data_IF_107241436565
#
_entry.id   IF_107241436565
#
_cell.length_a   1.000
_cell.length_b   1.000
_cell.length_c   1.000
_cell.angle_alpha   90.00
_cell.angle_beta   90.00
_cell.angle_gamma   90.00
#
_symmetry.space_group_name_H-M   'P 1'
#
loop_
_entity.id
_entity.type
_entity.pdbx_description
1 polymer ?
#
# COMPACT_ATOMS: atom_id res chain seq x y z
N UNK A 1 39.11 22.87 8.13
CA UNK A 1 38.71 23.79 9.63
C UNK A 1 36.94 23.78 10.16
N UNK A 2 36.00 23.83 8.96
CA UNK A 2 34.70 23.59 9.49
C UNK A 2 33.88 22.24 9.38
N UNK A 3 34.49 21.55 8.22
CA UNK A 3 34.18 19.95 8.20
C UNK A 3 34.37 19.48 10.07
N UNK A 4 35.94 19.58 10.55
CA UNK A 4 36.40 18.89 11.59
C UNK A 4 35.83 19.18 12.77
N UNK A 5 35.49 20.56 12.78
CA UNK A 5 34.65 21.11 13.97
C UNK A 5 32.80 20.29 13.51
N UNK A 6 32.53 20.01 13.00
CA UNK A 6 31.21 19.62 13.25
C UNK A 6 31.41 18.09 13.39
N UNK A 7 32.44 17.55 12.54
CA UNK A 7 33.12 15.94 13.06
C UNK A 7 33.27 15.59 14.55
N UNK A 8 33.63 16.69 15.06
CA UNK A 8 34.22 16.51 16.45
C UNK A 8 32.59 16.65 17.11
N UNK A 9 32.24 17.63 16.95
CA UNK A 9 30.84 17.88 17.84
C UNK A 9 29.68 16.66 17.79
N UNK A 10 29.68 16.02 16.29
CA UNK A 10 28.67 14.88 16.02
C UNK A 10 29.05 14.19 17.11
N UNK A 11 30.54 13.25 16.92
CA UNK A 11 31.38 12.09 17.74
C UNK A 11 31.14 12.83 19.14
N UNK A 12 31.49 13.85 19.68
CA UNK A 12 30.97 13.76 21.54
C UNK A 12 30.06 14.04 21.05
N UNK A 13 28.24 14.15 20.72
CA UNK A 13 27.19 14.25 20.99
C UNK A 13 26.53 12.91 21.11
N UNK A 14 27.09 12.39 20.22
CA UNK A 14 26.74 10.90 19.86
C UNK A 14 27.24 9.95 21.12
N UNK A 15 28.46 10.46 21.59
CA UNK A 15 28.99 9.86 22.67
C UNK A 15 28.43 10.14 24.36
N UNK A 16 27.87 11.68 24.16
CA UNK A 16 27.18 11.92 25.12
C UNK A 16 26.14 11.82 25.32
N UNK A 17 25.05 11.38 24.26
CA UNK A 17 23.86 10.17 24.16
C UNK A 17 24.03 8.74 24.46
N UNK A 18 24.90 8.06 23.84
CA UNK A 18 25.46 6.57 24.50
C UNK A 18 25.93 6.51 26.27
N UNK A 19 26.41 7.54 26.78
CA UNK A 19 26.80 7.15 28.15
C UNK A 19 25.45 7.54 28.67
N UNK A 20 24.24 8.40 28.23
CA UNK A 20 23.24 8.52 28.57
C UNK A 20 22.36 7.26 28.53
N UNK A 21 22.79 6.11 27.69
CA UNK A 21 22.25 5.37 27.19
C UNK A 21 22.75 3.72 27.92
N UNK A 22 22.06 2.77 29.14
CA UNK A 22 22.35 2.13 29.62
C UNK A 22 22.31 0.55 28.77
N UNK A 23 21.93 0.69 27.74
CA UNK A 23 21.68 -0.93 26.61
C UNK A 23 22.61 -0.69 25.56
N UNK A 24 23.84 0.42 25.17
CA UNK A 24 24.11 0.56 23.56
C UNK A 24 25.31 1.00 23.89
N UNK A 25 26.48 -0.07 24.24
CA UNK A 25 27.78 0.02 24.00
C UNK A 25 28.28 1.31 23.27
N UNK A 26 28.17 1.10 22.14
CA UNK A 26 28.77 1.82 20.58
C UNK A 26 27.49 1.43 19.40
N UNK A 27 27.97 2.15 18.43
CA UNK A 27 27.37 2.27 17.23
C UNK A 27 28.34 1.65 15.74
N UNK A 28 27.55 0.78 14.75
CA UNK A 28 28.83 0.23 14.17
C UNK A 28 28.80 1.41 13.12
N UNK A 29 30.28 1.62 12.17
CA UNK A 29 30.25 2.45 11.74
C UNK A 29 29.64 2.93 10.79
N UNK A 30 28.84 1.48 9.81
CA UNK A 30 27.68 2.07 9.40
C UNK A 30 26.01 2.95 9.79
N UNK A 31 25.86 2.80 10.59
CA UNK A 31 24.97 3.45 11.70
C UNK A 31 25.22 4.99 11.97
N UNK A 32 26.91 5.04 12.24
CA UNK A 32 27.19 6.54 12.72
C UNK A 32 27.01 6.87 11.03
N UNK A 33 27.62 6.42 10.01
CA UNK A 33 27.42 6.82 8.61
C UNK A 33 25.87 7.77 7.81
N UNK A 34 24.90 6.62 8.60
CA UNK A 34 23.72 7.16 8.27
C UNK A 34 22.81 8.24 9.24
N UNK A 35 23.37 7.83 10.68
CA UNK A 35 23.14 9.13 11.18
C UNK A 35 23.23 10.64 11.18
N UNK A 36 24.72 10.37 10.92
CA UNK A 36 25.19 11.86 10.31
C UNK A 36 24.95 12.38 9.03
N UNK A 37 24.69 11.25 7.90
CA UNK A 37 23.93 11.51 7.11
C UNK A 37 23.03 12.85 6.94
N UNK A 38 22.09 11.57 7.69
CA UNK A 38 20.48 12.11 8.04
C UNK A 38 20.42 13.26 8.82
N UNK A 39 21.12 13.72 9.33
CA UNK A 39 21.00 15.08 10.52
C UNK A 39 21.72 15.93 10.13
N UNK A 40 23.02 15.77 8.86
CA UNK A 40 23.08 17.29 7.32
C UNK A 40 22.01 16.94 6.66
N UNK A 41 20.80 16.69 6.55
CA UNK A 41 19.51 16.38 5.55
C UNK A 41 19.87 15.96 4.84
N UNK A 42 20.62 15.15 4.50
CA UNK A 42 20.68 14.11 3.28
C UNK A 42 19.85 13.06 3.23
N UNK A 43 19.67 12.74 2.01
CA UNK A 43 18.64 11.12 1.86
C UNK A 43 19.40 9.98 1.85
N UNK A 44 19.14 9.59 3.04
CA UNK A 44 19.85 8.12 3.45
C UNK A 44 19.11 6.99 2.96
N UNK A 45 19.63 6.06 2.34
CA UNK A 45 19.21 4.35 1.65
C UNK A 45 19.87 3.77 2.29
N UNK A 46 19.46 2.99 3.72
CA UNK A 46 20.43 2.03 4.51
C UNK A 46 20.11 0.92 4.30
N UNK A 47 20.66 -0.07 3.49
CA UNK A 47 20.76 -1.34 2.67
C UNK A 47 21.05 -1.86 3.80
N UNK A 48 20.92 -2.54 5.16
CA UNK A 48 21.52 -3.01 6.18
C UNK A 48 20.87 -4.53 6.56
N UNK A 49 21.28 -5.60 7.12
CA UNK A 49 20.88 -6.83 7.16
C UNK A 49 19.56 -7.06 8.36
N UNK A 50 18.73 -8.02 8.43
CA UNK A 50 18.06 -7.82 9.46
C UNK A 50 19.06 -8.10 10.58
N UNK A 51 18.54 -7.97 11.80
CA UNK A 51 19.32 -7.40 13.70
C UNK A 51 20.54 -6.80 13.46
N UNK A 52 20.88 -6.09 12.28
CA UNK A 52 21.94 -5.11 12.37
C UNK A 52 21.49 -4.04 13.19
N UNK A 53 20.73 -3.41 13.77
CA UNK A 53 20.15 -2.53 14.37
C UNK A 53 19.56 -1.11 13.36
N UNK A 54 19.44 -1.44 12.77
CA UNK A 54 18.87 0.01 11.69
C UNK A 54 18.18 0.71 12.68
N UNK A 55 17.13 0.30 13.49
CA UNK A 55 16.60 1.07 14.31
C UNK A 55 17.14 2.79 15.18
N UNK A 56 18.52 1.88 15.35
CA UNK A 56 19.15 2.77 16.35
C UNK A 56 19.16 4.29 15.63
N UNK A 57 19.75 4.42 14.63
CA UNK A 57 19.45 5.39 13.37
C UNK A 57 18.53 6.34 13.65
N UNK A 58 17.62 5.76 13.40
CA UNK A 58 16.55 7.19 13.49
C UNK A 58 15.76 7.12 15.18
N UNK A 59 16.13 5.81 15.84
CA UNK A 59 15.75 6.07 16.80
C UNK A 59 16.88 7.11 17.93
N UNK A 60 17.69 7.25 17.50
CA UNK A 60 19.34 8.32 18.48
C UNK A 60 19.35 9.68 17.87
N UNK A 61 18.71 9.66 16.57
CA UNK A 61 18.72 11.09 15.80
C UNK A 61 17.68 12.15 16.55
N UNK A 62 16.74 12.27 17.11
CA UNK A 62 16.29 13.06 17.80
C UNK A 62 17.17 13.47 19.42
N UNK A 63 17.82 12.36 19.96
CA UNK A 63 18.82 12.96 21.15
C UNK A 63 19.92 13.59 20.68
N UNK A 64 20.76 12.78 19.62
CA UNK A 64 21.90 13.54 18.91
C UNK A 64 21.80 15.34 18.73
N UNK A 65 20.32 14.93 17.87
CA UNK A 65 20.35 16.37 17.05
C UNK A 65 20.21 17.39 18.78
N UNK A 66 19.34 17.18 19.49
CA UNK A 66 19.23 17.45 20.97
C UNK A 66 20.50 18.49 21.39
N UNK A 67 21.42 17.38 21.54
CA UNK A 67 22.94 16.97 22.32
C UNK A 67 23.75 18.35 21.31
N UNK A 68 23.55 18.12 19.93
CA UNK A 68 24.14 19.24 18.97
C UNK A 68 23.47 20.71 18.67
N UNK A 69 22.22 20.93 19.51
CA UNK A 69 21.86 22.10 19.50
C UNK A 69 20.83 22.34 17.80
N UNK A 70 20.79 21.16 17.42
CA UNK A 70 20.71 21.68 15.89
C UNK A 70 18.74 22.16 16.03
N UNK A 71 18.13 21.64 16.61
CA UNK A 71 16.77 22.05 17.29
C UNK A 71 16.22 22.23 18.48
N UNK A 72 15.55 22.90 18.96
CA UNK A 72 15.03 23.01 20.28
C UNK A 72 14.04 22.09 20.56
N UNK A 73 13.37 21.58 19.58
CA UNK A 73 12.27 20.02 20.20
C UNK A 73 12.49 19.32 18.83
N UNK A 74 13.08 18.17 18.93
CA UNK A 74 13.74 17.31 17.41
C UNK A 74 12.54 16.42 17.83
N UNK A 75 12.06 16.22 16.02
CA UNK A 75 10.70 15.08 16.27
C UNK A 75 11.33 13.99 15.14
N UNK A 76 11.10 12.60 15.17
CA UNK A 76 11.33 11.54 14.22
C UNK A 76 10.17 11.21 13.75
N UNK A 77 9.47 11.28 12.60
CA UNK A 77 8.04 10.50 12.18
C UNK A 77 8.91 8.94 11.63
N UNK A 78 8.73 8.18 11.79
CA UNK A 78 8.58 6.75 11.52
C UNK A 78 7.63 6.23 10.72
N UNK A 79 7.36 5.60 9.68
CA UNK A 79 6.56 5.36 9.04
C UNK A 79 6.66 3.20 8.93
N UNK A 80 5.58 2.82 9.48
CA UNK A 80 5.98 1.25 9.62
C UNK A 80 4.30 0.73 9.13
N UNK A 81 4.25 -0.34 8.67
CA UNK A 81 3.32 -1.05 7.63
C UNK A 81 2.26 -1.77 8.64
N UNK A 82 2.70 -2.66 10.58
CA UNK A 82 2.57 -2.87 11.32
C UNK A 82 3.00 -2.65 12.40
N UNK A 83 0.96 -2.98 13.02
CA UNK A 83 1.29 -2.83 14.47
C UNK A 83 2.07 -3.08 15.26
N UNK A 84 2.19 -4.77 15.45
CA UNK A 84 3.35 -5.15 16.39
C UNK A 84 4.54 -4.40 15.71
N UNK A 85 5.11 -4.37 14.79
CA UNK A 85 6.13 -3.77 14.47
C UNK A 85 6.51 -2.52 15.21
N UNK A 86 5.49 -1.46 14.91
CA UNK A 86 5.04 0.00 15.72
C UNK A 86 4.93 -0.15 16.92
N UNK A 87 4.51 -1.16 17.89
CA UNK A 87 4.63 -1.26 19.61
C UNK A 87 5.85 -1.92 19.80
N UNK A 88 6.41 -2.79 19.35
CA UNK A 88 7.64 -3.43 19.14
C UNK A 88 8.57 -1.68 19.15
N UNK A 89 8.32 -0.81 18.10
CA UNK A 89 9.74 0.33 18.28
C UNK A 89 9.34 1.47 19.17
N UNK A 90 8.26 1.47 19.92
CA UNK A 90 7.67 2.45 20.82
C UNK A 90 8.30 1.68 22.28
N UNK A 91 8.12 0.43 22.71
CA UNK A 91 8.67 -0.49 23.17
C UNK A 91 10.33 -0.13 23.53
N UNK A 92 10.94 -0.16 22.53
CA UNK A 92 12.55 -0.16 22.37
C UNK A 92 12.75 1.39 22.45
N UNK A 93 11.86 2.42 21.94
CA UNK A 93 12.25 4.03 22.43
C UNK A 93 12.08 3.98 24.01
N UNK A 94 11.24 3.77 24.31
CA UNK A 94 10.73 4.25 25.78
C UNK A 94 11.97 3.46 26.89
N UNK A 95 12.74 2.33 26.51
CA UNK A 95 13.50 1.92 26.70
C UNK A 95 15.16 3.09 26.96
N UNK A 96 15.02 4.45 25.49
CA UNK A 96 16.26 4.87 25.53
C UNK A 96 15.65 6.30 26.00
N UNK A 97 15.13 6.60 27.23
CA UNK A 97 14.62 7.66 28.00
C UNK A 97 14.17 8.77 26.67
N UNK A 98 13.42 8.66 25.64
CA UNK A 98 12.54 9.35 24.92
C UNK A 98 11.08 9.74 25.68
N UNK A 99 11.86 10.96 25.82
CA UNK A 99 10.42 11.57 26.35
C UNK A 99 8.42 11.22 26.57
N UNK A 100 8.91 11.04 24.88
CA UNK A 100 7.51 10.61 24.47
C UNK A 100 7.28 10.02 23.05
N UNK A 101 7.48 8.76 22.90
CA UNK A 101 7.51 7.66 22.06
C UNK A 101 5.63 7.48 21.87
N UNK A 102 4.98 7.85 20.91
CA UNK A 102 3.77 7.75 20.52
C UNK A 102 3.31 6.87 19.23
N UNK A 103 2.50 6.18 19.28
CA UNK A 103 2.29 5.55 18.06
C UNK A 103 0.93 6.45 17.83
N UNK A 104 1.09 6.74 16.25
CA UNK A 104 -0.18 6.92 15.36
C UNK A 104 -0.28 6.05 14.49
N UNK A 105 -1.38 5.52 15.15
CA UNK A 105 -2.06 4.11 13.86
C UNK A 105 -3.48 5.01 13.62
N UNK A 106 -2.78 5.30 12.10
CA UNK A 106 -4.12 5.57 11.17
C UNK A 106 -4.50 4.07 10.42
N UNK A 107 -5.35 4.00 10.53
CA UNK A 107 -6.54 2.49 9.68
C UNK A 107 -6.60 3.05 8.21
N UNK A 108 -5.69 2.06 7.44
CA UNK A 108 -5.90 1.84 6.19
C UNK A 108 -7.67 1.93 5.65
N UNK A 109 -8.55 1.59 6.22
CA UNK A 109 -9.54 1.32 5.99
C UNK A 109 -10.19 2.56 5.56
N UNK A 110 -11.08 2.27 4.39
CA UNK A 110 -11.55 3.21 3.55
C UNK A 110 -13.26 2.96 3.52
N UNK A 111 -13.29 4.21 4.34
CA UNK A 111 -15.37 3.52 4.71
C UNK A 111 -16.14 3.64 3.26
N UNK A 112 -15.31 4.18 1.95
CA UNK A 112 -16.15 4.57 1.04
C UNK A 112 -16.00 3.14 -0.12
N UNK A 113 -14.80 2.12 0.12
CA UNK A 113 -14.48 1.20 -0.70
C UNK A 113 -15.61 0.51 0.15
N UNK A 114 -16.11 -0.78 -0.77
CA UNK A 114 -17.02 -2.25 -0.85
C UNK A 114 -16.32 -2.95 -1.27
N UNK A 115 -15.98 -4.12 -0.33
CA UNK A 115 -15.23 -5.21 -0.75
C UNK A 115 -15.84 -6.49 -1.02
N UNK A 116 -15.96 -7.12 -1.86
CA UNK A 116 -16.63 -7.80 -2.21
C UNK A 116 -16.06 -9.45 -2.46
N UNK A 117 -16.35 -11.04 -2.41
CA UNK A 117 -15.59 -11.80 -2.49
C UNK A 117 -16.50 -13.21 -3.26
N UNK A 118 -15.78 -13.31 -4.65
CA UNK A 118 -16.94 -14.58 -5.21
C UNK A 118 -16.25 -15.51 -6.13
N UNK A 119 -16.21 -16.44 -5.62
CA UNK A 119 -15.86 -18.00 -6.08
C UNK A 119 -16.22 -18.25 -7.64
N UNK A 120 -15.85 -18.67 -8.32
CA UNK A 120 -15.57 -18.65 -9.57
C UNK A 120 -15.59 -20.34 -9.97
N UNK A 121 -16.29 -20.77 -10.86
CA UNK A 121 -15.97 -22.14 -11.16
C UNK A 121 -15.44 -22.41 -12.32
N UNK A 122 -13.59 -23.04 -11.93
CA UNK A 122 -13.41 -22.73 -13.17
C UNK A 122 -12.34 -21.22 -13.62
N UNK A 123 -12.21 -21.41 -14.64
CA UNK A 123 -10.75 -19.91 -15.55
C UNK A 123 -11.80 -19.73 -16.06
N UNK A 124 -13.27 -19.57 -16.37
CA UNK A 124 -14.26 -18.61 -16.90
C UNK A 124 -13.95 -17.25 -16.90
N UNK A 125 -13.97 -16.27 -17.68
CA UNK A 125 -14.21 -15.09 -17.77
C UNK A 125 -15.36 -14.29 -17.98
N UNK A 126 -16.32 -14.88 -17.86
CA UNK A 126 -17.72 -14.24 -17.87
C UNK A 126 -18.17 -13.41 -16.86
N UNK A 127 -17.39 -13.29 -15.49
CA UNK A 127 -17.30 -12.63 -14.42
C UNK A 127 -16.64 -11.53 -14.48
N UNK A 128 -16.56 -11.45 -15.89
CA UNK A 128 -15.96 -9.35 -15.97
C UNK A 128 -17.14 -8.95 -17.22
N UNK A 129 -18.03 -9.37 -17.40
CA UNK A 129 -19.23 -9.09 -18.83
C UNK A 129 -20.26 -7.68 -18.26
N UNK A 130 -19.94 -7.91 -16.98
CA UNK A 130 -20.40 -6.22 -16.17
C UNK A 130 -19.32 -5.22 -16.54
N UNK A 131 -18.18 -5.90 -17.04
CA UNK A 131 -17.31 -4.45 -17.46
C UNK A 131 -17.80 -3.97 -18.97
N UNK A 132 -17.64 -5.52 -19.72
CA UNK A 132 -18.15 -5.05 -21.02
C UNK A 132 -19.46 -4.17 -21.26
N UNK A 133 -20.64 -4.77 -20.19
CA UNK A 133 -22.02 -3.85 -20.37
C UNK A 133 -21.27 -2.45 -20.06
N UNK A 134 -20.59 -2.25 -19.29
CA UNK A 134 -20.35 -1.09 -18.96
C UNK A 134 -19.68 -0.20 -19.63
N UNK A 135 -18.28 -0.87 -20.13
CA UNK A 135 -17.82 0.19 -21.57
C UNK A 135 -18.74 -0.05 -22.76
N UNK A 136 -19.69 -0.52 -22.45
CA UNK A 136 -20.75 -0.74 -24.53
C UNK A 136 -21.40 0.71 -23.67
N UNK A 137 -21.72 0.34 -22.34
CA UNK A 137 -23.34 1.69 -22.31
C UNK A 137 -22.67 2.99 -21.91
N UNK A 138 -21.22 3.30 -21.24
CA UNK A 138 -20.61 4.53 -21.27
C UNK A 138 -19.43 4.82 -21.56
N UNK A 139 -18.52 3.73 -22.09
CA UNK A 139 -17.33 4.03 -23.03
C UNK A 139 -16.70 4.75 -22.39
N UNK A 140 -16.04 5.85 -22.65
CA UNK A 140 -14.86 6.88 -22.56
C UNK A 140 -15.41 7.62 -21.11
N UNK A 141 -16.45 7.89 -20.62
CA UNK A 141 -17.43 8.47 -19.49
C UNK A 141 -17.47 7.58 -18.48
N UNK A 142 -17.35 6.44 -18.51
CA UNK A 142 -16.90 5.15 -16.91
C UNK A 142 -16.12 5.50 -16.62
N UNK A 143 -16.39 5.39 -15.14
CA UNK A 143 -15.45 5.77 -14.30
C UNK A 143 -14.22 4.38 -14.30
N UNK A 144 -12.73 4.70 -14.48
CA UNK A 144 -12.14 3.67 -14.51
C UNK A 144 -11.59 2.30 -13.15
N UNK A 145 -11.56 1.36 -14.42
CA UNK A 145 -11.41 -0.23 -13.46
C UNK A 145 -10.02 -0.33 -13.58
N UNK A 146 -9.73 -1.38 -12.19
CA UNK A 146 -7.75 -1.93 -12.46
C UNK A 146 -8.60 -3.29 -12.54
N UNK A 147 -8.10 -4.12 -13.06
CA UNK A 147 -8.28 -5.62 -13.02
C UNK A 147 -6.49 -6.03 -12.83
N UNK A 148 -6.34 -6.80 -11.25
CA UNK A 148 -4.95 -7.26 -10.93
C UNK A 148 -5.61 -8.63 -11.15
N UNK A 149 -4.48 -9.21 -12.39
CA UNK A 149 -3.63 -10.87 -12.76
C UNK A 149 -3.17 -11.53 -11.57
N UNK A 150 -2.58 -12.21 -11.55
CA UNK A 150 -1.84 -12.42 -10.62
C UNK A 150 -0.82 -13.28 -11.79
N UNK A 151 -1.11 -13.29 -12.84
CA UNK A 151 0.45 -13.55 -13.94
C UNK A 151 0.44 -12.91 -15.44
N UNK A 152 1.58 -12.99 -16.54
CA UNK A 152 1.48 -11.94 -17.48
C UNK A 152 0.30 -12.50 -18.22
N UNK A 153 0.12 -13.96 -18.24
CA UNK A 153 -0.08 -15.10 -19.41
C UNK A 153 -1.71 -14.65 -18.69
N UNK A 154 -2.13 -14.44 -17.18
CA UNK A 154 -3.35 -13.77 -17.43
C UNK A 154 -4.04 -12.24 -17.60
N UNK A 155 -2.97 -11.81 -17.64
CA UNK A 155 -3.79 -10.52 -17.74
C UNK A 155 -3.58 -10.75 -19.85
N UNK A 156 -2.44 -11.08 -20.18
CA UNK A 156 -3.17 -11.15 -21.75
C UNK A 156 -4.41 -12.03 -21.84
N UNK A 157 -5.24 -13.41 -20.71
CA UNK A 157 -5.62 -13.58 -21.46
C UNK A 157 -7.20 -12.87 -21.01
N UNK A 158 -7.28 -11.93 -19.71
CA UNK A 158 -8.51 -11.08 -19.64
C UNK A 158 -8.35 -10.07 -20.78
N UNK A 159 -7.55 -9.58 -21.37
CA UNK A 159 -7.16 -8.53 -21.83
C UNK A 159 -7.66 -9.28 -23.15
N UNK A 160 -7.28 -10.22 -23.97
CA UNK A 160 -8.09 -10.87 -25.52
C UNK A 160 -9.43 -10.99 -25.20
N UNK A 161 -9.70 -11.78 -24.19
CA UNK A 161 -11.71 -12.01 -23.81
C UNK A 161 -12.49 -10.70 -23.48
N UNK A 162 -11.33 -9.41 -23.20
CA UNK A 162 -12.26 -8.27 -22.71
C UNK A 162 -12.34 -7.59 -24.20
N UNK A 163 -10.82 -7.68 -25.18
CA UNK A 163 -10.83 -6.84 -26.36
C UNK A 163 -11.65 -8.03 -27.28
N UNK A 164 -11.98 -8.91 -27.21
CA UNK A 164 -12.59 -9.29 -28.54
C UNK A 164 -14.47 -9.36 -28.23
N UNK A 165 -14.69 -9.37 -26.83
CA UNK A 165 -16.53 -8.80 -26.61
C UNK A 165 -16.38 -7.37 -26.79
N UNK A 166 -15.61 -6.50 -27.02
CA UNK A 166 -15.98 -5.06 -27.33
C UNK A 166 -15.54 -4.83 -28.77
N UNK A 167 -15.37 -5.70 -29.29
CA UNK A 167 -14.93 -5.49 -31.00
C UNK A 167 -13.94 -3.88 -31.00
N UNK A 168 -12.98 -4.02 -30.15
CA UNK A 168 -12.04 -3.08 -29.99
C UNK A 168 -10.84 -3.14 -30.89
N UNK A 169 -10.50 -2.50 -32.43
CA UNK A 169 -9.50 -2.92 -33.14
C UNK A 169 -8.61 -1.48 -33.30
N UNK A 170 -8.51 -0.53 -32.85
CA UNK A 170 -8.09 0.70 -33.16
C UNK A 170 -6.54 1.02 -32.21
N UNK A 171 -6.07 1.87 -32.46
CA UNK A 171 -5.22 2.81 -31.20
C UNK A 171 -5.51 3.62 -30.18
N UNK A 172 -6.79 3.35 -30.60
CA UNK A 172 -7.47 4.40 -29.26
C UNK A 172 -8.31 3.82 -27.99
N UNK A 173 -8.24 2.56 -27.87
CA UNK A 173 -8.56 1.43 -26.93
C UNK A 173 -9.00 2.14 -25.91
N UNK A 174 -10.01 1.42 -25.04
CA UNK A 174 -10.82 2.08 -23.99
C UNK A 174 -9.93 0.95 -23.13
N UNK A 175 -9.33 -0.27 -23.39
CA UNK A 175 -8.69 -1.27 -22.40
C UNK A 175 -7.35 -1.42 -22.89
N UNK A 176 -6.44 -1.36 -21.87
CA UNK A 176 -5.22 -1.77 -21.97
C UNK A 176 -4.49 -2.67 -20.98
N UNK A 177 -3.75 -3.38 -21.34
CA UNK A 177 -2.38 -4.26 -20.63
C UNK A 177 -1.54 -3.41 -20.04
N UNK A 178 -1.00 -3.61 -18.78
CA UNK A 178 0.23 -3.24 -18.11
C UNK A 178 0.67 -4.12 -17.07
N UNK A 179 1.97 -4.49 -17.41
CA UNK A 179 3.05 -5.58 -16.79
C UNK A 179 4.50 -5.18 -17.06
N UNK A 180 5.18 -5.86 -16.44
CA UNK A 180 6.67 -5.38 -16.24
C UNK A 180 7.61 -5.34 -17.68
N UNK A 181 6.58 -6.45 -18.59
CA UNK A 181 7.38 -6.59 -20.04
C UNK A 181 6.19 -5.78 -21.21
N UNK A 182 5.46 -4.88 -20.59
CA UNK A 182 4.89 -3.81 -21.44
C UNK A 182 5.42 -2.74 -21.68
N UNK A 183 5.21 -2.40 -23.33
CA UNK A 183 6.42 -1.42 -24.27
C UNK A 183 5.81 -0.10 -23.37
N UNK A 184 7.64 0.74 -22.88
CA UNK A 184 7.88 1.70 -22.61
C UNK A 184 6.37 2.62 -23.09
N UNK A 185 5.91 3.19 -24.34
CA UNK A 185 5.47 3.84 -25.33
C UNK A 185 3.74 3.34 -24.25
N UNK A 186 3.30 2.56 -24.46
CA UNK A 186 2.31 1.95 -24.04
C UNK A 186 1.99 1.97 -22.45
N UNK A 187 3.25 2.27 -21.61
CA UNK A 187 3.22 2.20 -20.32
C UNK A 187 2.69 3.34 -19.82
N UNK A 188 3.41 4.55 -20.65
CA UNK A 188 3.10 6.06 -20.52
C UNK A 188 1.75 6.79 -20.98
N UNK A 189 1.33 5.48 -21.61
CA UNK A 189 -0.24 5.94 -21.98
C UNK A 189 -1.19 5.49 -21.12
N UNK A 190 -1.03 4.44 -20.74
CA UNK A 190 -1.77 3.79 -19.49
C UNK A 190 -1.93 4.95 -18.48
N UNK A 191 -0.42 5.39 -17.93
CA UNK A 191 -0.32 6.32 -16.71
C UNK A 191 -1.10 7.47 -17.01
N UNK A 192 -1.01 8.16 -18.59
CA UNK A 192 -1.36 9.23 -18.43
C UNK A 192 -3.06 9.61 -18.83
N UNK A 193 -3.61 7.99 -19.73
CA UNK A 193 -4.71 7.95 -19.16
C UNK A 193 -5.97 7.94 -17.82
N UNK A 194 -5.19 7.09 -16.64
CA UNK A 194 -5.57 6.61 -15.13
C UNK A 194 -5.34 7.96 -14.45
N UNK A 195 -4.64 9.13 -14.72
CA UNK A 195 -4.58 10.33 -14.55
C UNK A 195 -5.08 11.69 -14.86
N UNK A 196 -6.10 11.03 -15.66
CA UNK A 196 -7.46 11.41 -16.72
C UNK A 196 -7.64 11.89 -18.04
N UNK A 197 -6.54 11.98 -18.91
CA UNK A 197 -6.07 12.60 -19.99
C UNK A 197 -6.39 11.85 -20.92
N UNK A 198 -6.95 10.49 -21.08
CA UNK A 198 -6.94 9.76 -21.87
C UNK A 198 -8.60 8.59 -21.90
N UNK A 199 -8.49 7.89 -23.46
CA UNK A 199 -9.25 6.93 -23.25
C UNK A 199 -9.73 5.99 -22.30
N UNK A 200 -8.22 5.32 -22.27
CA UNK A 200 -8.37 3.73 -21.43
C UNK A 200 -8.96 4.19 -19.82
N UNK A 201 -9.88 3.03 -19.73
CA UNK A 201 -10.69 3.28 -18.69
C UNK A 201 -10.51 1.65 -18.12
N UNK A 202 -10.39 0.76 -18.85
CA UNK A 202 -10.14 -0.44 -18.16
C UNK A 202 -8.69 -0.71 -18.14
N UNK A 203 -7.73 -0.99 -17.45
CA UNK A 203 -6.60 -1.61 -16.86
C UNK A 203 -6.22 -2.93 -16.89
N UNK A 204 -6.07 -3.67 -17.77
CA UNK A 204 -5.55 -5.27 -16.82
C UNK A 204 -4.47 -5.20 -16.55
N UNK A 205 -3.74 -5.41 -15.46
CA UNK A 205 -2.59 -5.67 -15.03
C UNK A 205 -2.23 -6.62 -14.23
N UNK A 206 -0.73 -7.15 -14.09
CA UNK A 206 0.46 -7.93 -12.97
C UNK A 206 -0.07 -6.40 -11.18
N UNK A 207 0.76 -6.70 -10.41
CA UNK A 207 0.79 -6.00 -9.21
C UNK A 207 2.35 -4.47 -10.01
N UNK A 208 2.58 -4.90 -10.80
CA UNK A 208 3.86 -3.80 -11.31
C UNK A 208 3.15 -2.48 -11.49
N UNK A 209 1.45 -2.48 -11.89
CA UNK A 209 0.81 -1.11 -11.71
C UNK A 209 0.79 -0.77 -10.15
N UNK A 210 1.87 -0.59 -9.29
CA UNK A 210 1.38 -0.85 -8.02
C UNK A 210 2.01 -0.03 -7.23
N UNK A 211 3.30 0.00 -7.53
CA UNK A 211 4.31 1.26 -6.81
C UNK A 211 4.77 2.40 -7.27
N UNK A 212 4.37 3.68 -6.16
CA UNK A 212 4.38 5.20 -6.53
C UNK A 212 3.57 5.68 -7.11
N UNK A 213 2.36 5.11 -7.63
CA UNK A 213 1.17 5.65 -8.59
C UNK A 213 0.67 5.90 -8.28
N UNK A 214 -0.25 7.10 -8.13
CA UNK A 214 -1.60 7.80 -7.66
C UNK A 214 -2.85 8.13 -8.92
N UNK A 215 -3.90 7.03 -8.47
CA UNK A 215 -4.94 7.42 -9.41
C UNK A 215 -6.38 7.67 -8.83
N UNK A 216 -6.08 9.04 -8.71
CA UNK A 216 -7.60 9.24 -7.57
C UNK A 216 -9.01 8.58 -7.96
N UNK A 217 -9.02 8.40 -9.52
CA UNK A 217 -10.41 8.07 -10.02
C UNK A 217 -10.84 6.81 -10.59
N UNK A 218 -9.82 6.22 -9.52
CA UNK A 218 -10.68 4.32 -10.02
C UNK A 218 -11.38 3.98 -8.96
N UNK A 219 -12.84 3.53 -9.89
CA UNK A 219 -14.13 3.38 -9.29
C UNK A 219 -14.13 1.94 -8.68
N UNK A 220 -13.34 0.93 -9.56
CA UNK A 220 -13.25 -0.72 -9.23
C UNK A 220 -12.07 -1.10 -9.22
N UNK A 221 -11.73 -2.13 -8.48
CA UNK A 221 -10.97 -2.61 -8.34
C UNK A 221 -11.20 -4.48 -8.95
N UNK A 222 -10.37 -4.62 -9.40
CA UNK A 222 -10.73 -6.46 -9.94
C UNK A 222 -9.78 -7.43 -9.41
N UNK A 223 -9.46 -7.99 -8.41
CA UNK A 223 -8.88 -9.42 -7.80
C UNK A 223 -8.50 -10.69 -9.13
N UNK A 224 -8.42 -10.70 -10.51
CA UNK A 224 -8.40 -12.20 -10.56
C UNK A 224 -7.85 -12.84 -10.38
N UNK A 225 -8.00 -13.66 -9.80
CA UNK A 225 -7.12 -14.82 -8.13
C UNK A 225 -6.74 -14.02 -7.22
N UNK A 226 -6.62 -14.56 -5.91
CA UNK A 226 -6.23 -13.87 -4.71
C UNK A 226 -4.96 -14.12 -4.76
N UNK A 227 -4.46 -12.65 -3.91
CA UNK A 227 -3.31 -12.11 -3.91
C UNK A 227 -2.67 -12.94 -2.31
N UNK A 228 -1.71 -13.03 -1.72
CA UNK A 228 -0.76 -14.22 -1.40
C UNK A 228 -0.85 -13.65 -0.26
N UNK A 229 -0.75 -12.50 0.39
CA UNK A 229 -1.03 -12.30 1.84
C UNK A 229 -1.97 -11.09 1.47
N UNK A 230 -1.92 -10.70 2.65
CA UNK A 230 -2.93 -9.41 3.83
C UNK A 230 -2.48 -7.89 2.94
N UNK A 231 -1.32 -7.63 3.06
CA UNK A 231 -0.62 -6.66 2.46
C UNK A 231 -0.97 -6.17 0.89
N UNK A 232 -0.92 -7.19 0.29
CA UNK A 232 -0.88 -7.25 -1.75
C UNK A 232 -2.82 -7.21 -1.66
N UNK A 233 -3.80 -7.32 -0.42
CA UNK A 233 -5.05 -6.88 -0.57
C UNK A 233 -5.29 -5.90 -0.03
N UNK A 234 -4.51 -4.80 0.87
CA UNK A 234 -4.80 -3.80 1.11
C UNK A 234 -4.32 -2.84 0.31
N UNK A 235 -3.26 -3.15 -0.05
CA UNK A 235 -2.58 -2.63 -1.54
C UNK A 235 -3.35 -2.15 -2.83
N UNK A 236 -3.61 -3.57 -3.27
CA UNK A 236 -4.61 -3.67 -4.48
C UNK A 236 -5.91 -2.87 -4.09
N UNK A 237 -6.90 -3.38 -3.13
CA UNK A 237 -7.88 -2.37 -2.65
C UNK A 237 -7.91 -0.59 -2.53
N UNK A 238 -6.51 -0.53 -1.89
CA UNK A 238 -5.90 0.75 -1.53
C UNK A 238 -6.10 1.94 -2.49
N UNK A 239 -6.40 1.57 -3.76
CA UNK A 239 -6.25 2.41 -5.31
C UNK A 239 -7.18 2.75 -5.54
N UNK A 240 -8.62 1.97 -5.27
CA UNK A 240 -9.77 2.40 -5.70
C UNK A 240 -10.48 3.46 -4.62
N UNK A 241 -11.35 4.49 -5.07
CA UNK A 241 -11.87 5.63 -4.24
C UNK A 241 -10.93 6.83 -3.37
N UNK A 242 -9.80 7.30 -3.97
CA UNK A 242 -8.79 7.73 -3.48
C UNK A 242 -9.70 9.18 -3.36
N UNK A 243 -10.38 9.80 -4.38
CA UNK A 243 -11.36 10.52 -4.56
C UNK A 243 -12.31 11.00 -3.18
N UNK A 244 -12.52 10.07 -2.39
CA UNK A 244 -13.55 9.05 -1.74
C UNK A 244 -15.04 9.03 -2.09
N UNK A 245 -14.74 9.30 -3.29
CA UNK A 245 -16.55 8.62 -3.90
C UNK A 245 -16.39 6.91 -3.49
N UNK A 246 -17.83 6.99 -3.55
CA UNK A 246 -18.25 5.23 -3.40
C UNK A 246 -17.32 4.41 -4.63
N UNK A 247 -17.03 3.44 -4.19
CA UNK A 247 -15.95 2.87 -4.61
C UNK A 247 -16.17 0.89 -4.69
N UNK A 248 -15.81 0.44 -5.10
CA UNK A 248 -16.03 -0.97 -5.16
C UNK A 248 -14.38 -2.14 -5.71
N UNK A 249 -14.35 -2.74 -4.52
CA UNK A 249 -13.03 -3.68 -4.48
C UNK A 249 -14.01 -5.52 -4.78
N UNK A 250 -13.04 -5.96 -5.37
CA UNK A 250 -13.93 -7.27 -5.62
C UNK A 250 -12.69 -8.87 -5.70
N UNK A 251 -12.57 -9.38 -5.13
CA UNK A 251 -11.82 -10.54 -5.41
C UNK A 251 -12.21 -11.66 -5.92
N UNK A 252 -11.97 -12.24 -7.22
CA UNK A 252 -12.35 -13.51 -8.12
C UNK A 252 -11.49 -14.72 -7.83
N UNK A 253 -12.39 -15.77 -6.90
CA UNK A 253 -11.55 -17.45 -6.33
C UNK A 253 -12.03 -17.81 -7.41
N UNK A 254 -10.57 -18.06 -8.24
CA UNK A 254 -10.67 -18.99 -9.46
C UNK A 254 -10.34 -20.52 -9.00
N UNK A 255 -9.12 -20.52 -7.96
CA UNK A 255 -8.86 -22.05 -8.06
C UNK A 255 -8.82 -22.63 -6.56
N UNK A 256 -8.33 -23.33 -6.05
CA UNK A 256 -7.68 -23.47 -5.07
C UNK A 256 -6.60 -23.24 -4.35
N UNK A 257 -6.16 -21.84 -3.28
CA UNK A 257 -4.85 -21.08 -3.12
C UNK A 257 -4.21 -22.09 -1.70
N UNK A 258 -3.59 -23.00 -2.86
CA UNK A 258 -2.47 -23.66 -1.74
C UNK A 258 -1.59 -22.82 -1.37
N UNK A 259 -0.98 -21.62 -2.13
CA UNK A 259 0.14 -20.93 -1.53
C UNK A 259 -0.60 -19.43 -1.30
N UNK A 260 -1.31 -19.15 -0.18
CA UNK A 260 -1.66 -18.12 0.24
C UNK A 260 -1.68 -18.58 1.95
N UNK A 261 -1.35 -16.70 2.13
CA UNK A 261 -0.83 -16.71 3.68
C UNK A 261 -2.54 -17.57 4.58
N UNK A 262 -2.24 -17.95 5.86
CA UNK A 262 -2.96 -18.52 6.92
C UNK A 262 -4.27 -16.98 7.28
N UNK A 263 -3.51 -16.00 7.38
CA UNK A 263 -4.83 -14.98 7.40
C UNK A 263 -5.84 -14.76 6.18
N UNK A 264 -5.06 -14.72 5.07
CA UNK A 264 -5.84 -14.71 3.80
C UNK A 264 -6.75 -15.94 3.92
N UNK A 265 -6.63 -16.92 4.13
CA UNK A 265 -7.13 -19.32 4.02
C UNK A 265 -8.41 -18.24 5.18
N UNK A 266 -8.03 -17.92 6.15
CA UNK A 266 -9.40 -17.42 6.86
C UNK A 266 -10.01 -16.49 6.64
N UNK A 267 -9.42 -15.60 6.14
CA UNK A 267 -10.36 -14.36 5.58
C UNK A 267 -11.45 -15.06 4.42
N UNK A 268 -11.32 -16.12 3.38
CA UNK A 268 -11.31 -16.34 2.77
C UNK A 268 -12.73 -17.73 2.61
N UNK A 269 -12.57 -18.37 3.87
CA UNK A 269 -13.39 -19.25 4.94
C UNK A 269 -14.25 -18.53 5.39
N UNK A 270 -14.22 -17.36 6.09
CA UNK A 270 -15.34 -16.82 6.55
C UNK A 270 -16.94 -16.66 6.03
N UNK A 271 -17.51 -17.46 6.61
CA UNK A 271 -19.24 -17.98 5.94
C UNK A 271 -20.05 -16.68 5.52
N UNK A 272 -19.64 -15.67 5.19
CA UNK A 272 -19.81 -14.23 4.61
C UNK A 272 -20.41 -14.11 3.54
N UNK A 273 -21.60 -14.60 3.51
CA UNK A 273 -22.50 -14.39 1.92
C UNK A 273 -21.75 -14.11 0.57
N UNK A 274 -22.72 -15.34 -0.44
CA UNK A 274 -21.50 -15.45 -1.57
C UNK A 274 -22.99 -15.01 -2.39
N UNK A 275 -22.51 -14.36 -3.42
CA UNK A 275 -23.14 -14.00 -4.51
C UNK A 275 -22.18 -14.17 -6.04
N UNK A 276 -23.33 -14.13 -7.07
CA UNK A 276 -22.88 -15.24 -8.43
C UNK A 276 -22.54 -13.87 -9.36
N UNK A 277 -23.39 -12.74 -9.22
CA UNK A 277 -23.19 -11.79 -10.22
C UNK A 277 -22.77 -10.07 -9.84
N UNK A 278 -22.24 -9.39 -9.79
CA UNK A 278 -21.67 -8.24 -9.54
C UNK A 278 -23.03 -7.38 -9.47
N UNK A 279 -23.93 -7.17 -10.62
CA UNK A 279 -25.27 -6.84 -10.27
C UNK A 279 -25.84 -7.11 -8.76
N UNK A 280 -26.03 -8.26 -8.18
CA UNK A 280 -26.55 -8.85 -7.14
C UNK A 280 -25.53 -8.32 -6.06
N UNK A 281 -24.13 -8.47 -6.16
CA UNK A 281 -23.46 -7.57 -5.25
C UNK A 281 -23.57 -6.10 -5.02
N UNK A 282 -23.57 -5.61 -5.93
CA UNK A 282 -24.04 -4.17 -6.18
C UNK A 282 -25.59 -3.80 -5.26
N UNK A 283 -26.72 -4.69 -5.95
CA UNK A 283 -27.88 -4.45 -5.24
C UNK A 283 -28.45 -4.99 -4.12
N UNK A 284 -27.39 -5.96 -3.56
CA UNK A 284 -27.19 -6.92 -2.23
C UNK A 284 -26.56 -5.76 -1.13
N UNK A 285 -25.52 -5.29 -1.35
CA UNK A 285 -24.64 -4.41 -0.55
C UNK A 285 -25.30 -3.51 0.21
N UNK A 286 -26.48 -2.81 -0.04
CA UNK A 286 -27.07 -1.93 0.33
C UNK A 286 -27.67 -2.60 1.39
N UNK A 287 -28.22 -3.87 1.49
CA UNK A 287 -29.00 -5.00 2.51
C UNK A 287 -28.29 -5.05 3.84
N UNK A 288 -26.71 -5.77 3.26
CA UNK A 288 -25.58 -6.41 3.44
C UNK A 288 -24.89 -5.89 4.38
N UNK A 289 -25.12 -5.13 5.85
CA UNK A 289 -23.77 -4.23 6.30
C UNK A 289 -23.05 -5.74 6.85
N UNK A 290 -22.20 -6.05 6.25
CA UNK A 290 -20.91 -6.68 6.63
C UNK A 290 -20.04 -5.19 7.28
N UNK A 291 -20.37 -5.35 8.60
CA UNK A 291 -19.60 -4.91 9.61
C UNK A 291 -18.65 -6.16 9.48
N UNK A 292 -17.46 -5.78 8.68
CA UNK A 292 -16.14 -6.38 8.94
C UNK A 292 -15.85 -4.87 8.72
N UNK A 293 -15.83 -4.23 10.40
CA UNK A 293 -14.30 -3.74 11.11
C UNK A 293 -13.68 -4.67 11.28
N UNK A 294 -13.00 -4.82 10.29
CA UNK A 294 -11.40 -5.23 10.66
C UNK A 294 -11.09 -4.91 11.74
N UNK A 295 -11.66 -5.55 13.25
CA UNK A 295 -11.49 -5.06 14.57
C UNK A 295 -9.72 -5.20 14.59
N UNK A 296 -9.04 -4.56 14.22
CA UNK A 296 -7.30 -4.04 14.82
C UNK A 296 -8.40 -3.52 16.07
N UNK A 297 -7.50 -4.35 17.52
CA UNK A 297 -8.35 -4.35 18.73
C UNK A 297 -8.28 -2.58 18.49
N UNK A 298 -9.77 -2.73 19.54
CA UNK A 298 -10.29 -1.50 20.70
C UNK A 298 -9.17 -0.99 20.99
N UNK A 299 -8.74 -0.01 20.92
CA UNK A 299 -7.54 1.67 20.91
C UNK A 299 -8.48 2.94 20.17
N UNK A 300 -9.52 3.40 20.76
CA UNK A 300 -10.08 4.98 20.74
C UNK A 300 -8.18 5.49 21.62
N UNK A 301 -7.83 6.17 21.06
CA UNK A 301 -7.69 7.62 21.80
C UNK A 301 -7.48 8.59 20.63
N UNK A 302 -8.10 9.44 20.77
CA UNK A 302 -7.98 10.58 19.94
C UNK A 302 -7.35 11.68 20.63
N UNK A 303 -6.34 12.21 19.43
CA UNK A 303 -5.94 13.53 20.31
C UNK A 303 -6.46 14.20 19.24
N UNK A 304 -7.03 15.73 19.52
CA UNK A 304 -7.33 16.69 19.49
C UNK A 304 -5.84 17.68 19.16
N UNK A 305 -5.73 17.92 18.24
CA UNK A 305 -4.57 18.60 17.90
C UNK A 305 -5.64 20.11 18.04
N UNK A 306 -5.55 20.86 19.03
CA UNK A 306 -6.14 22.43 19.52
C UNK A 306 -4.86 22.71 18.76
N UNK A 307 -5.27 24.19 18.36
CA UNK A 307 -4.66 24.89 17.79
C UNK A 307 -3.05 25.03 17.41
#
# INVERSE_FOLDING_TARGET
>A
MAHERDESLFNSAVNSVLNDQNHIKSLKPQQLTALEAFLSKEDVFALLPTGFGKSLIYQLAPLVAKKMSLYKNPVVVVVSPLLALMEQQVTEASKLHLEKAVTLIESPNRSNIRLGLTHIRGPHLDCMDWIVQEVKEMGITMSPVLIYCRTIKEVGRVFCYLKAELDEDSDNMIIRMFHSKTLPQNKTRVLSSLSGEGNCKVVVATTALGMGLNFPNISHVVMYGVPEDIEAIVQEIGRAGRNGEQSHAVIYCIKQYTKVDQVVKELLNSKKTWFNTHQQVVQSLESMFLKVQINFGSCQQYLKLHC
#
